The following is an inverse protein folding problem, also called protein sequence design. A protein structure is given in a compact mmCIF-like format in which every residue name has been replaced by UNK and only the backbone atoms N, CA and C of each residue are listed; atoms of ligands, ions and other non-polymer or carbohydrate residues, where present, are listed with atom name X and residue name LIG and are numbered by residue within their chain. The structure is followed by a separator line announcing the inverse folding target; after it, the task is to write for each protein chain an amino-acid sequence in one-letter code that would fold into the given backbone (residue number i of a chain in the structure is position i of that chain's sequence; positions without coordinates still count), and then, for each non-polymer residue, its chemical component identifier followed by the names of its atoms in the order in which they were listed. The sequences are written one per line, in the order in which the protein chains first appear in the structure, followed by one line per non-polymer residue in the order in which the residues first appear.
data_IF_072974321771
#
_entry.id   IF_072974321771
#
_cell.length_a   1.000
_cell.length_b   1.000
_cell.length_c   1.000
_cell.angle_alpha   90.00
_cell.angle_beta   90.00
_cell.angle_gamma   90.00
#
_symmetry.space_group_name_H-M   'P 1'
#
loop_
_entity.id
_entity.type
_entity.pdbx_description
1 polymer ?
#
# COMPACT_ATOMS: atom_id res chain seq x y z
N UNK A 1 51.70 3.16 13.67
CA UNK A 1 50.41 3.58 14.25
C UNK A 1 49.45 4.41 13.88
N UNK A 2 49.62 5.93 13.86
CA UNK A 2 48.76 7.08 13.30
C UNK A 2 47.80 6.92 11.89
N UNK A 3 48.65 5.87 10.93
CA UNK A 3 47.51 5.22 9.39
C UNK A 3 46.75 4.50 10.33
N UNK A 4 47.20 3.24 10.95
CA UNK A 4 45.97 2.51 11.01
C UNK A 4 44.89 3.07 12.57
N UNK A 5 45.34 4.06 13.32
CA UNK A 5 44.21 4.16 14.16
C UNK A 5 43.28 4.92 13.24
N UNK A 6 43.68 5.90 12.29
CA UNK A 6 42.65 6.18 11.15
C UNK A 6 41.68 5.48 10.39
N UNK A 7 42.49 4.48 10.14
CA UNK A 7 41.13 3.47 9.06
C UNK A 7 40.16 2.94 10.13
N UNK A 8 40.73 2.67 11.89
CA UNK A 8 39.70 2.12 12.54
C UNK A 8 38.33 3.20 12.51
N UNK A 9 38.76 4.47 13.02
CA UNK A 9 37.93 5.25 13.61
C UNK A 9 37.07 5.49 12.22
N UNK A 10 37.22 5.71 10.95
CA UNK A 10 36.72 5.67 9.48
C UNK A 10 35.63 4.33 9.86
N UNK A 11 36.11 2.78 10.08
CA UNK A 11 35.02 1.92 10.07
C UNK A 11 34.16 2.14 11.15
N UNK A 12 34.50 2.42 12.28
CA UNK A 12 33.26 2.84 13.50
C UNK A 12 32.40 3.61 13.21
N UNK A 13 32.70 4.79 11.85
CA UNK A 13 31.27 5.48 11.79
C UNK A 13 30.32 4.78 10.58
N UNK A 14 30.85 3.83 10.16
CA UNK A 14 29.89 3.36 8.65
C UNK A 14 29.02 2.05 9.61
N UNK A 15 29.56 2.10 10.93
CA UNK A 15 28.34 0.63 11.47
C UNK A 15 27.07 1.52 12.40
N UNK A 16 27.21 2.71 12.32
CA UNK A 16 25.72 3.54 12.92
C UNK A 16 24.89 3.46 11.52
N UNK A 17 24.27 2.43 11.60
CA UNK A 17 23.26 1.87 10.66
C UNK A 17 21.78 3.02 10.97
N UNK A 18 21.31 2.94 10.36
CA UNK A 18 19.61 3.89 10.48
C UNK A 18 18.55 2.58 11.43
N UNK A 19 18.38 3.00 12.53
CA UNK A 19 17.80 1.53 12.70
C UNK A 19 15.89 2.54 12.53
N UNK A 20 15.71 2.02 12.12
CA UNK A 20 14.22 2.36 11.62
C UNK A 20 12.92 2.98 13.10
N UNK A 21 13.35 3.60 13.83
CA UNK A 21 12.47 3.99 14.40
C UNK A 21 10.87 3.80 14.14
N UNK A 22 9.72 2.75 14.48
CA UNK A 22 8.46 2.88 14.25
C UNK A 22 8.04 4.48 15.06
N UNK A 23 7.40 5.16 14.51
CA UNK A 23 6.51 6.22 15.72
C UNK A 23 6.03 5.58 16.47
N UNK A 24 5.75 6.24 17.65
CA UNK A 24 5.00 5.35 18.95
C UNK A 24 3.25 5.28 18.77
N UNK A 25 3.09 6.50 17.88
CA UNK A 25 1.74 6.86 17.43
C UNK A 25 1.10 6.02 16.16
N UNK A 26 2.27 4.78 15.56
CA UNK A 26 1.57 4.32 14.20
C UNK A 26 0.66 3.63 14.45
N UNK A 27 0.19 3.66 15.43
CA UNK A 27 -1.11 2.33 15.83
C UNK A 27 -2.26 2.92 16.74
N UNK A 28 -1.64 4.05 17.06
CA UNK A 28 -3.03 5.17 17.89
C UNK A 28 -3.92 5.60 16.90
N UNK A 29 -5.01 4.87 17.18
CA UNK A 29 -6.69 5.13 16.40
C UNK A 29 -7.02 6.18 16.18
N UNK A 30 -6.45 7.71 15.61
CA UNK A 30 -7.16 9.07 15.62
C UNK A 30 -8.60 8.87 14.87
N UNK A 31 -9.68 10.08 15.28
CA UNK A 31 -10.67 10.40 15.25
C UNK A 31 -10.49 10.37 13.66
N UNK A 32 -9.59 11.10 12.64
CA UNK A 32 -9.50 10.47 11.05
C UNK A 32 -9.33 9.17 10.67
N UNK A 33 -9.08 8.34 11.40
CA UNK A 33 -9.13 7.09 11.34
C UNK A 33 -10.52 6.13 11.32
N UNK A 34 -11.48 6.97 12.18
CA UNK A 34 -12.76 6.17 12.52
C UNK A 34 -13.83 7.10 11.02
N UNK A 35 -13.49 8.06 10.60
CA UNK A 35 -14.04 8.78 9.59
C UNK A 35 -13.66 7.97 8.09
N UNK A 36 -12.28 7.84 7.78
CA UNK A 36 -11.59 7.12 6.58
C UNK A 36 -11.98 5.94 6.43
N UNK A 37 -12.26 4.99 7.91
CA UNK A 37 -13.23 3.76 8.07
C UNK A 37 -14.28 3.83 7.60
N UNK A 38 -15.04 5.17 7.46
CA UNK A 38 -16.75 4.70 7.25
C UNK A 38 -17.13 5.00 6.02
N UNK A 39 -15.42 5.60 5.23
CA UNK A 39 -15.55 5.84 3.94
C UNK A 39 -15.32 5.04 3.00
N UNK A 40 -14.73 3.99 3.71
CA UNK A 40 -14.22 2.37 3.42
C UNK A 40 -15.53 1.52 3.72
N UNK A 41 -16.52 1.82 3.85
CA UNK A 41 -17.61 0.86 4.64
C UNK A 41 -18.80 1.52 3.77
N UNK A 42 -19.56 0.43 3.25
CA UNK A 42 -21.17 0.86 2.95
C UNK A 42 -22.09 -0.36 3.10
N UNK A 43 -23.16 0.01 3.22
CA UNK A 43 -23.97 -1.22 3.83
C UNK A 43 -24.94 -1.44 2.71
N UNK A 44 -25.25 -2.29 2.57
CA UNK A 44 -26.43 -3.25 1.13
C UNK A 44 -27.25 -3.66 2.16
N UNK A 45 -29.01 -3.23 1.43
CA UNK A 45 -29.93 -4.36 2.12
C UNK A 45 -30.15 -5.65 0.92
N UNK A 46 -29.14 -6.56 0.69
CA UNK A 46 -29.01 -8.01 0.56
C UNK A 46 -28.06 -8.69 1.30
N UNK A 47 -29.02 -10.11 1.29
CA UNK A 47 -27.90 -10.97 1.89
C UNK A 47 -27.45 -12.01 1.16
N UNK A 48 -27.52 -11.44 0.05
CA UNK A 48 -26.57 -12.17 -1.48
C UNK A 48 -25.25 -11.65 -1.71
N UNK A 49 -24.71 -12.36 -0.64
CA UNK A 49 -23.04 -12.22 -0.47
C UNK A 49 -22.53 -12.86 -2.04
N UNK A 50 -22.91 -13.83 -2.98
CA UNK A 50 -22.65 -14.01 -3.76
C UNK A 50 -22.90 -12.87 -5.02
N UNK A 51 -23.97 -12.53 -4.99
CA UNK A 51 -23.94 -11.02 -6.13
C UNK A 51 -23.69 -10.27 -5.58
N UNK A 52 -23.71 -9.55 -4.73
CA UNK A 52 -22.13 -8.23 -4.02
C UNK A 52 -21.13 -8.79 -4.67
N UNK A 53 -20.34 -9.86 -4.25
CA UNK A 53 -19.33 -10.38 -4.49
C UNK A 53 -18.68 -10.22 -5.96
N UNK A 54 -19.60 -10.85 -6.92
CA UNK A 54 -19.51 -10.69 -8.55
C UNK A 54 -19.95 -8.98 -8.71
N UNK A 55 -20.67 -8.62 -8.62
CA UNK A 55 -21.05 -7.40 -8.82
C UNK A 55 -19.74 -6.32 -8.60
N UNK A 56 -18.93 -6.18 -7.07
CA UNK A 56 -18.14 -5.52 -7.16
C UNK A 56 -16.44 -6.19 -7.68
N UNK A 57 -16.52 -7.52 -7.85
CA UNK A 57 -15.42 -7.72 -9.04
C UNK A 57 -15.43 -7.38 -10.56
N UNK A 58 -17.39 -6.96 -10.96
CA UNK A 58 -17.08 -6.40 -12.78
C UNK A 58 -16.87 -5.37 -12.46
N UNK A 59 -17.05 -4.65 -11.29
CA UNK A 59 -16.60 -3.15 -10.99
C UNK A 59 -15.31 -2.94 -11.18
N UNK A 60 -14.55 -3.42 -10.31
CA UNK A 60 -12.95 -3.61 -10.16
C UNK A 60 -12.16 -3.73 -11.59
N UNK A 61 -12.89 -5.31 -12.29
CA UNK A 61 -12.86 -5.29 -13.63
C UNK A 61 -12.43 -4.01 -14.84
N UNK A 62 -13.82 -3.19 -14.50
CA UNK A 62 -14.14 -2.17 -15.10
C UNK A 62 -13.07 -0.97 -14.90
N UNK A 63 -13.04 -0.94 -13.90
CA UNK A 63 -11.13 0.29 -13.48
C UNK A 63 -10.50 -0.29 -13.48
N UNK A 64 -9.89 -1.54 -14.39
CA UNK A 64 -8.83 -1.97 -14.80
C UNK A 64 -8.03 -2.35 -13.64
N UNK A 65 -8.62 -3.15 -12.52
CA UNK A 65 -8.26 -4.22 -11.63
C UNK A 65 -8.32 -5.74 -12.43
N UNK A 66 -7.08 -6.55 -11.84
CA UNK A 66 -6.83 -7.87 -12.46
C UNK A 66 -7.49 -8.48 -11.02
N UNK A 67 -8.23 -9.21 -11.04
CA UNK A 67 -8.83 -9.92 -9.31
C UNK A 67 -7.52 -11.10 -9.35
N UNK A 68 -7.10 -10.83 -8.09
CA UNK A 68 -5.68 -11.94 -7.65
C UNK A 68 -6.72 -12.98 -6.95
N UNK A 69 -7.72 -12.85 -5.86
CA UNK A 69 -8.48 -14.26 -5.19
C UNK A 69 -10.19 -13.67 -4.84
N UNK A 70 -10.41 -14.65 -5.38
CA UNK A 70 -12.44 -14.67 -4.91
C UNK A 70 -12.46 -15.61 -4.00
N UNK A 71 -13.10 -15.46 -3.03
CA UNK A 71 -14.02 -16.44 -1.82
C UNK A 71 -15.26 -15.93 -1.39
N UNK A 72 -15.78 -16.67 -2.44
CA UNK A 72 -17.43 -16.38 -1.64
C UNK A 72 -18.06 -17.00 -0.44
N UNK A 73 -17.37 -17.98 -0.02
CA UNK A 73 -17.40 -18.41 1.44
C UNK A 73 -17.30 -17.31 2.79
N UNK A 74 -16.18 -16.86 2.13
CA UNK A 74 -15.30 -16.16 3.68
C UNK A 74 -15.94 -14.51 3.38
N UNK A 75 -16.64 -14.40 2.38
CA UNK A 75 -17.00 -12.98 1.81
C UNK A 75 -15.69 -12.21 1.04
N UNK A 76 -14.37 -12.35 0.69
CA UNK A 76 -13.59 -11.92 0.57
C UNK A 76 -13.25 -11.85 -1.43
N UNK A 77 -13.21 -10.65 -1.62
CA UNK A 77 -12.56 -10.05 -3.33
C UNK A 77 -11.53 -9.48 -2.81
N UNK A 78 -9.76 -9.87 -3.39
CA UNK A 78 -8.59 -9.31 -3.68
C UNK A 78 -8.03 -8.89 -5.20
N UNK A 79 -8.25 -7.51 -5.16
CA UNK A 79 -7.59 -7.05 -6.65
C UNK A 79 -6.67 -6.32 -6.85
N UNK A 80 -5.58 -6.33 -7.64
CA UNK A 80 -4.51 -5.65 -7.93
C UNK A 80 -4.70 -4.99 -9.55
N UNK A 81 -3.86 -3.59 -9.51
CA UNK A 81 -3.39 -3.21 -10.71
C UNK A 81 -2.14 -2.35 -10.12
N UNK A 82 -1.38 -2.41 -11.67
CA UNK A 82 -0.43 -1.88 -11.69
C UNK A 82 -0.76 -0.15 -12.26
N UNK A 83 0.23 0.63 -11.97
CA UNK A 83 0.32 2.03 -12.16
C UNK A 83 1.89 2.76 -11.89
N UNK A 84 1.83 3.73 -13.45
CA UNK A 84 2.74 4.49 -13.23
C UNK A 84 3.05 5.81 -12.35
N UNK A 85 4.16 4.59 -11.28
CA UNK A 85 4.73 5.43 -10.19
C UNK A 85 5.66 6.53 -10.65
N UNK A 86 6.36 6.77 -11.64
CA UNK A 86 7.33 7.64 -12.61
C UNK A 86 6.76 9.21 -12.07
N UNK A 87 7.49 9.67 -10.92
CA UNK A 87 7.27 11.14 -10.58
C UNK A 87 8.30 12.24 -11.51
N UNK A 88 8.15 13.16 -12.13
CA UNK A 88 8.58 14.13 -12.64
C UNK A 88 9.68 14.86 -11.85
N UNK A 89 9.88 14.76 -10.42
CA UNK A 89 10.49 15.10 -9.80
C UNK A 89 11.73 13.99 -9.58
N UNK A 90 11.36 13.03 -9.60
CA UNK A 90 12.88 12.06 -9.50
C UNK A 90 13.30 11.87 -11.20
N UNK A 91 12.63 12.15 -11.85
CA UNK A 91 13.84 12.39 -13.43
C UNK A 91 14.51 12.89 -13.53
N UNK A 92 13.92 14.26 -13.08
CA UNK A 92 14.33 15.99 -12.97
C UNK A 92 15.41 15.46 -12.03
N UNK A 93 15.63 15.06 -10.44
CA UNK A 93 16.44 14.57 -10.12
C UNK A 93 17.50 13.32 -10.30
N UNK A 94 17.06 13.01 -10.84
CA UNK A 94 18.26 11.74 -11.62
C UNK A 94 18.92 12.30 -12.80
N UNK A 95 18.30 12.92 -13.44
CA UNK A 95 19.05 13.87 -14.55
C UNK A 95 20.11 14.96 -13.73
N UNK A 96 20.07 15.44 -13.47
CA UNK A 96 20.81 16.32 -12.41
C UNK A 96 21.82 15.75 -11.94
N UNK A 97 21.92 14.42 -10.53
CA UNK A 97 22.86 14.09 -10.83
C UNK A 97 24.06 12.75 -11.77
N UNK A 98 22.72 12.42 -12.56
CA UNK A 98 24.14 12.08 -13.99
C UNK A 98 24.49 13.35 -14.55
N UNK A 99 24.33 14.35 -14.21
CA UNK A 99 25.45 15.31 -15.41
C UNK A 99 26.16 15.53 -14.15
N UNK A 100 26.38 15.62 -13.11
CA UNK A 100 26.98 15.82 -11.82
C UNK A 100 28.39 14.67 -11.61
N UNK A 101 28.09 13.81 -12.56
CA UNK A 101 28.94 12.30 -12.49
C UNK A 101 28.24 11.41 -11.63
N UNK A 102 27.50 11.45 -10.88
CA UNK A 102 26.75 10.31 -9.80
C UNK A 102 26.04 9.31 -10.83
N UNK A 103 25.72 8.00 -10.23
CA UNK A 103 25.67 7.00 -10.63
C UNK A 103 24.24 6.76 -11.08
N UNK A 104 24.01 6.06 -12.37
CA UNK A 104 22.24 5.93 -12.15
C UNK A 104 21.44 6.31 -10.72
N UNK A 105 20.90 6.74 -10.52
CA UNK A 105 19.64 6.40 -9.63
C UNK A 105 18.47 5.45 -10.11
N UNK A 106 18.29 4.21 -9.12
CA UNK A 106 17.14 3.28 -10.01
C UNK A 106 15.46 4.27 -9.31
N UNK A 107 14.82 4.78 -10.84
CA UNK A 107 13.65 5.62 -10.57
C UNK A 107 12.56 4.05 -10.32
N UNK A 108 11.77 4.34 -9.76
CA UNK A 108 10.26 3.47 -9.45
C UNK A 108 9.59 3.92 -10.12
N UNK A 109 9.69 2.87 -11.56
CA UNK A 109 8.47 2.76 -12.57
C UNK A 109 6.76 1.80 -12.45
N UNK A 110 6.85 1.40 -11.41
CA UNK A 110 5.62 0.78 -11.46
C UNK A 110 5.58 0.62 -9.91
N UNK A 111 4.39 1.11 -10.08
CA UNK A 111 3.53 1.03 -7.91
C UNK A 111 2.34 -0.02 -8.46
N UNK A 112 2.22 -1.36 -7.53
CA UNK A 112 1.30 -2.04 -7.65
C UNK A 112 0.00 -1.69 -6.50
N UNK A 113 -0.60 -1.12 -6.99
CA UNK A 113 -2.15 -1.09 -6.17
C UNK A 113 -2.99 -2.44 -5.77
N UNK A 114 -3.34 -2.43 -5.00
CA UNK A 114 -4.07 -3.77 -4.45
C UNK A 114 -5.29 -3.26 -3.42
N UNK A 115 -6.28 -3.78 -3.68
CA UNK A 115 -7.96 -3.61 -2.59
C UNK A 115 -8.21 -5.30 -2.21
N UNK A 116 -8.55 -4.97 -1.03
CA UNK A 116 -8.92 -6.26 -0.41
C UNK A 116 -10.86 -5.74 -0.40
N UNK A 117 -11.79 -6.20 -0.75
CA UNK A 117 -13.34 -5.98 -0.36
C UNK A 117 -13.67 -7.09 0.81
N UNK A 118 -13.96 -7.12 1.68
CA UNK A 118 -14.96 -7.88 2.64
C UNK A 118 -16.05 -7.32 2.71
N UNK A 119 -16.88 -8.90 2.20
CA UNK A 119 -18.30 -8.60 2.61
C UNK A 119 -18.39 -9.65 3.87
N UNK A 120 -19.22 -8.56 5.30
CA UNK A 120 -19.80 -9.16 6.44
C UNK A 120 -21.17 -9.12 6.22
N UNK A 121 -21.75 -10.37 6.58
CA UNK A 121 -23.31 -10.32 6.80
C UNK A 121 -23.49 -9.69 8.16
N UNK A 122 -24.28 -8.32 8.59
CA UNK A 122 -24.93 -7.79 9.62
C UNK A 122 -25.73 -8.61 10.20
N UNK A 123 -25.50 -9.22 11.55
CA UNK A 123 -26.10 -10.14 12.36
C UNK A 123 -27.45 -9.12 13.28
N UNK A 124 -27.22 -8.40 13.39
CA UNK A 124 -27.81 -6.85 14.26
C UNK A 124 -29.32 -6.92 13.32
N UNK A 125 -29.20 -7.34 12.27
CA UNK A 125 -30.14 -6.78 10.82
C UNK A 125 -30.02 -7.64 9.51
N UNK A 126 -31.15 -8.40 9.91
CA UNK A 126 -31.01 -9.95 9.18
C UNK A 126 -31.35 -9.45 7.45
N UNK A 127 -31.29 -8.28 6.80
CA UNK A 127 -31.75 -8.11 6.08
C UNK A 127 -30.27 -6.78 5.02
N UNK A 128 -29.24 -7.04 5.72
CA UNK A 128 -28.24 -6.28 5.16
C UNK A 128 -26.80 -6.79 5.30
N UNK A 129 -26.11 -6.93 4.20
CA UNK A 129 -24.43 -6.68 4.12
C UNK A 129 -23.85 -5.99 4.05
N UNK A 130 -22.51 -6.05 4.95
CA UNK A 130 -21.44 -4.91 4.43
C UNK A 130 -20.55 -4.86 4.05
#
# INVERSE_FOLDING_TARGET
MKKLLGAFLCSATLLAGCTPTIPKDAFVLTATTLEDRLLQSRKFETLDRKKLLSSSAAVLQDMGYALDESNAKLGVLTASKQADATSGAQVAGAVVLALLGGGATPIDKEQKIRICLVVNENLSDKKSSI
#
